data_IF_915890759654
#
_entry.id   IF_915890759654
#
_cell.length_a   1.000
_cell.length_b   1.000
_cell.length_c   1.000
_cell.angle_alpha   90.00
_cell.angle_beta   90.00
_cell.angle_gamma   90.00
#
_symmetry.space_group_name_H-M   'P 1'
#
loop_
_entity.id
_entity.type
_entity.pdbx_description
1 polymer ?
#
# COMPACT_ATOMS: atom_id res chain seq x y z
N UNK A 1 -15.28 -40.35 1.12
CA UNK A 1 -15.30 -41.70 0.02
C UNK A 1 -16.66 -42.09 -0.32
N UNK A 2 -16.45 -42.20 -1.98
CA UNK A 2 -17.45 -43.33 -2.44
C UNK A 2 -17.14 -44.80 -3.05
N UNK A 3 -17.44 -46.15 -2.84
CA UNK A 3 -17.43 -46.56 -3.70
C UNK A 3 -16.89 -46.79 -5.25
N UNK A 4 -15.86 -47.74 -6.26
CA UNK A 4 -15.49 -46.85 -7.11
C UNK A 4 -16.13 -47.14 -8.31
N UNK A 5 -17.36 -47.65 -8.31
CA UNK A 5 -18.21 -47.26 -8.85
C UNK A 5 -19.71 -47.10 -8.88
N UNK A 6 -19.89 -46.62 -7.63
CA UNK A 6 -20.86 -45.24 -7.64
C UNK A 6 -20.05 -44.18 -8.15
N UNK A 7 -18.81 -44.13 -7.60
CA UNK A 7 -17.57 -43.01 -8.23
C UNK A 7 -17.60 -42.63 -9.64
N UNK A 8 -17.47 -43.62 -10.24
CA UNK A 8 -17.29 -44.07 -12.04
C UNK A 8 -18.92 -43.45 -12.58
N UNK A 9 -19.25 -43.92 -12.08
CA UNK A 9 -20.90 -43.68 -12.61
C UNK A 9 -21.52 -41.74 -12.21
N UNK A 10 -20.83 -41.28 -11.24
CA UNK A 10 -21.05 -40.01 -10.74
C UNK A 10 -20.00 -39.42 -11.58
N UNK A 11 -19.35 -39.53 -12.19
CA UNK A 11 -17.90 -38.58 -12.66
C UNK A 11 -18.59 -38.89 -14.59
N UNK A 12 -19.25 -40.21 -14.63
CA UNK A 12 -19.49 -40.22 -16.37
C UNK A 12 -21.01 -39.71 -16.44
N UNK A 13 -20.67 -38.08 -16.71
CA UNK A 13 -22.30 -37.43 -16.83
C UNK A 13 -22.19 -35.94 -15.95
N UNK A 14 -21.38 -36.18 -15.06
CA UNK A 14 -21.04 -34.28 -14.67
C UNK A 14 -20.22 -34.04 -14.85
N UNK A 15 -19.85 -32.46 -14.73
CA UNK A 15 -18.60 -31.85 -15.83
C UNK A 15 -18.17 -31.33 -14.35
N UNK A 16 -17.92 -31.99 -13.29
CA UNK A 16 -17.02 -32.38 -12.47
C UNK A 16 -15.49 -32.83 -12.43
N UNK A 17 -14.50 -32.01 -13.12
CA UNK A 17 -13.31 -32.75 -12.97
C UNK A 17 -12.50 -33.34 -12.08
N UNK A 18 -13.41 -34.88 -11.41
CA UNK A 18 -12.56 -35.41 -10.23
C UNK A 18 -11.27 -36.40 -10.60
N UNK A 19 -10.38 -36.40 -9.97
CA UNK A 19 -9.28 -36.65 -10.05
C UNK A 19 -9.07 -38.01 -9.18
N UNK A 20 -8.79 -39.49 -9.74
CA UNK A 20 -8.42 -40.59 -8.44
C UNK A 20 -7.54 -40.20 -7.69
N UNK A 21 -7.15 -39.83 -6.59
CA UNK A 21 -5.96 -39.67 -5.62
C UNK A 21 -5.53 -41.33 -4.75
N UNK A 22 -6.62 -42.28 -4.74
CA UNK A 22 -6.04 -43.64 -4.27
C UNK A 22 -7.42 -44.19 -3.75
N UNK A 23 -6.91 -45.36 -2.87
CA UNK A 23 -8.28 -46.72 -2.79
C UNK A 23 -7.36 -46.98 -1.56
N UNK A 24 -7.98 -47.35 -0.03
CA UNK A 24 -8.25 -48.12 0.85
C UNK A 24 -8.46 -49.96 0.33
N UNK A 25 -7.15 -50.85 0.72
CA UNK A 25 -7.33 -51.86 0.34
C UNK A 25 -8.83 -52.86 0.75
N UNK A 26 -8.97 -52.20 1.88
CA UNK A 26 -9.95 -53.16 2.85
C UNK A 26 -11.93 -52.48 2.42
N UNK A 27 -12.05 -51.21 1.36
CA UNK A 27 -13.34 -51.06 1.56
C UNK A 27 -12.98 -50.63 -0.04
N UNK A 28 -12.19 -51.01 -0.86
CA UNK A 28 -12.88 -50.31 -2.34
C UNK A 28 -12.62 -48.89 -2.14
N UNK A 29 -12.45 -48.06 -1.22
CA UNK A 29 -13.17 -46.54 -0.98
C UNK A 29 -12.11 -46.26 -1.92
N UNK A 30 -12.69 -45.24 -3.06
CA UNK A 30 -12.03 -44.37 -3.86
C UNK A 30 -11.72 -42.38 -3.06
N UNK A 31 -10.86 -42.19 -2.75
CA UNK A 31 -10.95 -40.85 -2.53
C UNK A 31 -10.45 -40.11 -3.79
N UNK A 32 -11.61 -39.22 -4.24
CA UNK A 32 -11.43 -38.65 -5.21
C UNK A 32 -11.45 -36.89 -4.94
N UNK A 33 -10.59 -36.07 -5.64
CA UNK A 33 -10.15 -34.86 -5.38
C UNK A 33 -10.41 -34.11 -6.41
N UNK A 34 -10.98 -32.86 -6.24
CA UNK A 34 -11.37 -32.07 -7.41
C UNK A 34 -9.88 -31.37 -8.18
N UNK A 35 -9.27 -31.77 -8.81
CA UNK A 35 -8.26 -31.38 -9.71
C UNK A 35 -7.31 -30.39 -9.09
N UNK A 36 -8.23 -28.87 -8.98
CA UNK A 36 -7.58 -27.76 -8.09
C UNK A 36 -6.99 -28.49 -6.96
N UNK A 37 -7.83 -29.15 -6.13
CA UNK A 37 -7.43 -29.47 -4.71
C UNK A 37 -6.24 -30.32 -4.99
N UNK A 38 -5.64 -31.32 -5.70
CA UNK A 38 -4.83 -32.04 -6.18
C UNK A 38 -3.58 -30.68 -6.12
N UNK A 39 -3.66 -30.13 -7.02
CA UNK A 39 -2.52 -29.32 -7.38
C UNK A 39 -2.60 -28.42 -6.45
N UNK A 40 -3.43 -28.34 -5.55
CA UNK A 40 -2.90 -27.54 -3.60
C UNK A 40 -1.91 -28.21 -3.06
N UNK A 41 -2.28 -29.33 -2.95
CA UNK A 41 -1.17 -30.36 -2.56
C UNK A 41 -0.31 -30.83 -2.83
N UNK A 42 0.03 -30.58 -4.46
CA UNK A 42 0.93 -30.81 -4.25
C UNK A 42 2.07 -29.76 -4.66
N UNK A 43 1.93 -28.50 -4.79
CA UNK A 43 2.26 -27.05 -4.29
C UNK A 43 2.67 -27.44 -2.96
N UNK A 44 1.98 -27.37 -2.11
CA UNK A 44 2.89 -27.56 -0.47
C UNK A 44 3.73 -28.54 -0.24
N UNK A 45 3.32 -29.98 -1.51
CA UNK A 45 4.32 -31.02 -0.71
C UNK A 45 5.44 -30.78 -1.96
N UNK A 46 5.48 -29.73 -2.52
CA UNK A 46 6.90 -29.67 -3.20
C UNK A 46 8.07 -28.51 -2.13
N UNK A 47 7.12 -27.79 -1.89
CA UNK A 47 7.12 -26.80 -0.98
C UNK A 47 7.97 -27.24 0.53
N UNK A 48 7.37 -28.02 1.03
CA UNK A 48 7.67 -28.96 2.01
C UNK A 48 9.33 -29.71 2.00
N UNK A 49 9.50 -30.33 0.63
CA UNK A 49 10.45 -30.79 -0.18
C UNK A 49 11.55 -30.03 0.12
N UNK A 50 11.24 -28.77 -0.21
CA UNK A 50 12.34 -27.49 -0.73
C UNK A 50 12.42 -27.24 -2.11
N UNK A 51 11.40 -28.04 -2.93
CA UNK A 51 11.70 -27.99 -4.23
C UNK A 51 10.71 -26.61 -4.85
N UNK A 52 11.31 -25.39 -4.60
CA UNK A 52 10.18 -23.98 -4.97
C UNK A 52 10.39 -24.07 -6.03
N UNK A 53 11.45 -23.84 -7.06
CA UNK A 53 11.30 -24.15 -8.64
C UNK A 53 10.04 -24.83 -9.16
N UNK A 54 9.72 -26.41 -9.13
CA UNK A 54 8.80 -26.66 -9.55
C UNK A 54 7.08 -26.57 -8.95
N UNK A 55 7.17 -26.74 -7.59
CA UNK A 55 6.11 -25.95 -7.29
C UNK A 55 5.16 -24.50 -8.00
N UNK A 56 6.35 -23.82 -7.79
CA UNK A 56 6.11 -22.31 -9.03
C UNK A 56 5.67 -23.11 -10.37
N UNK A 57 6.75 -23.79 -10.84
CA UNK A 57 6.35 -23.92 -12.58
C UNK A 57 5.33 -25.02 -12.31
N UNK A 58 5.09 -25.69 -11.90
CA UNK A 58 3.63 -26.32 -11.62
C UNK A 58 2.33 -25.56 -11.10
N UNK A 59 2.34 -24.76 -10.69
CA UNK A 59 1.38 -23.61 -9.92
C UNK A 59 1.11 -22.56 -11.31
N UNK A 60 2.24 -21.97 -11.91
CA UNK A 60 2.44 -21.31 -13.22
C UNK A 60 1.51 -22.07 -13.94
N UNK A 61 1.94 -23.11 -14.52
CA UNK A 61 1.35 -24.62 -15.45
C UNK A 61 -0.16 -24.26 -15.70
N UNK A 62 -0.75 -24.83 -14.43
CA UNK A 62 -1.73 -24.97 -14.21
C UNK A 62 -2.68 -23.80 -14.24
N UNK A 63 -2.37 -22.45 -13.74
CA UNK A 63 -3.01 -21.33 -13.59
C UNK A 63 -3.28 -21.05 -15.43
N UNK A 64 -2.17 -21.35 -15.92
CA UNK A 64 -2.02 -20.46 -17.53
C UNK A 64 -3.09 -21.72 -18.52
N UNK A 65 -2.82 -22.38 -18.14
CA UNK A 65 -3.85 -23.66 -18.96
C UNK A 65 -5.63 -23.04 -18.44
N UNK A 66 -6.03 -23.76 -17.30
CA UNK A 66 -7.20 -22.98 -16.70
C UNK A 66 -7.22 -21.83 -17.08
N UNK A 67 -6.79 -20.98 -17.49
CA UNK A 67 -7.08 -19.21 -18.06
C UNK A 67 -7.51 -19.01 -19.33
N UNK A 68 -6.70 -20.24 -20.19
CA UNK A 68 -6.70 -20.40 -21.65
C UNK A 68 -8.33 -21.30 -21.78
N UNK A 69 -8.62 -22.20 -20.81
CA UNK A 69 -9.86 -23.16 -20.90
C UNK A 69 -11.28 -21.85 -20.80
N UNK A 70 -10.78 -20.92 -19.87
CA UNK A 70 -11.76 -19.92 -19.57
C UNK A 70 -12.44 -18.89 -20.82
N UNK A 71 -10.97 -18.65 -21.43
CA UNK A 71 -11.33 -17.93 -22.60
C UNK A 71 -11.83 -18.37 -23.69
N UNK A 72 -11.73 -20.07 -23.90
CA UNK A 72 -11.94 -20.74 -25.13
C UNK A 72 -13.32 -20.89 -24.68
N UNK A 73 -14.02 -21.32 -23.34
CA UNK A 73 -15.13 -21.55 -23.28
C UNK A 73 -15.86 -20.21 -23.24
N UNK A 74 -15.83 -19.25 -23.02
CA UNK A 74 -16.19 -17.80 -23.00
C UNK A 74 -16.42 -17.44 -24.33
N UNK A 75 -15.38 -17.87 -25.23
CA UNK A 75 -15.60 -17.87 -26.84
C UNK A 75 -16.75 -18.03 -27.18
N UNK A 76 -16.65 -19.62 -27.25
CA UNK A 76 -17.73 -20.34 -27.58
C UNK A 76 -19.45 -19.86 -26.94
N UNK A 77 -19.18 -19.63 -26.09
CA UNK A 77 -20.95 -19.24 -25.69
C UNK A 77 -21.32 -17.57 -26.02
N UNK A 78 -20.14 -16.90 -26.43
CA UNK A 78 -20.08 -15.31 -27.12
C UNK A 78 -20.73 -15.56 -28.70
N UNK A 79 -20.29 -16.44 -29.53
CA UNK A 79 -20.13 -17.15 -30.39
C UNK A 79 -21.67 -17.86 -31.11
N UNK A 80 -22.19 -18.35 -29.96
CA UNK A 80 -23.97 -19.01 -30.07
C UNK A 80 -24.67 -18.01 -30.02
N UNK A 81 -24.65 -16.70 -30.91
CA UNK A 81 -25.59 -15.92 -31.38
C UNK A 81 -26.20 -16.16 -31.93
N UNK A 82 -26.57 -17.98 -32.59
CA UNK A 82 -27.08 -17.80 -33.60
C UNK A 82 -28.82 -18.28 -34.34
N UNK A 83 -28.93 -19.31 -32.86
CA UNK A 83 -30.08 -20.50 -32.74
C UNK A 83 -31.03 -20.17 -31.44
N UNK A 84 -31.80 -20.19 -31.73
CA UNK A 84 -33.27 -19.32 -30.53
C UNK A 84 -33.45 -20.35 -29.53
N UNK A 85 -32.96 -21.37 -29.01
CA UNK A 85 -32.89 -22.19 -27.61
C UNK A 85 -32.34 -22.79 -27.06
N UNK A 86 -30.95 -22.31 -26.67
CA UNK A 86 -29.65 -22.53 -25.71
C UNK A 86 -30.63 -21.77 -24.14
N UNK A 87 -31.35 -22.58 -23.50
CA UNK A 87 -31.71 -22.84 -22.53
C UNK A 87 -31.02 -22.30 -21.28
N UNK A 88 -31.31 -21.73 -20.50
CA UNK A 88 -30.47 -21.24 -18.83
C UNK A 88 -29.47 -22.61 -18.37
N UNK A 89 -29.57 -23.40 -18.51
CA UNK A 89 -28.42 -24.66 -18.69
C UNK A 89 -27.02 -23.99 -19.21
N UNK A 90 -26.57 -23.20 -20.07
CA UNK A 90 -25.22 -23.17 -20.58
C UNK A 90 -24.68 -21.84 -19.77
N UNK A 91 -25.62 -20.89 -19.55
CA UNK A 91 -24.89 -19.84 -18.11
C UNK A 91 -24.65 -20.55 -17.22
N UNK A 92 -25.62 -21.73 -16.56
CA UNK A 92 -24.67 -22.37 -15.30
C UNK A 92 -23.88 -23.24 -15.45
N UNK A 93 -23.27 -23.62 -16.88
CA UNK A 93 -21.99 -24.19 -17.19
C UNK A 93 -20.54 -23.56 -16.60
N UNK A 94 -20.86 -22.43 -17.46
CA UNK A 94 -19.33 -21.64 -17.32
C UNK A 94 -19.13 -21.25 -16.08
N UNK A 95 -20.17 -20.84 -15.07
CA UNK A 95 -20.31 -20.75 -13.73
C UNK A 95 -20.03 -22.02 -12.84
N UNK A 96 -20.32 -22.73 -12.72
CA UNK A 96 -20.12 -24.18 -12.52
C UNK A 96 -18.51 -24.68 -13.27
N UNK A 97 -18.37 -24.53 -14.24
CA UNK A 97 -16.85 -24.58 -14.85
C UNK A 97 -15.77 -23.80 -13.91
N UNK A 98 -15.97 -22.72 -13.72
CA UNK A 98 -15.29 -21.47 -12.92
C UNK A 98 -15.00 -21.99 -11.42
N UNK A 99 -16.09 -22.41 -10.86
CA UNK A 99 -16.22 -23.37 -9.73
C UNK A 99 -15.59 -24.56 -9.88
N UNK A 100 -15.59 -25.46 -10.27
CA UNK A 100 -14.99 -26.53 -10.31
C UNK A 100 -13.34 -26.36 -10.68
N UNK A 101 -13.13 -25.48 -11.43
CA UNK A 101 -11.41 -25.60 -11.89
C UNK A 101 -11.02 -24.53 -11.14
N UNK A 102 -11.79 -23.70 -9.87
CA UNK A 102 -11.04 -22.91 -9.29
C UNK A 102 -9.89 -23.40 -8.18
N UNK A 103 -8.27 -22.75 -8.18
CA UNK A 103 -7.44 -22.97 -7.46
C UNK A 103 -7.98 -22.48 -6.00
N UNK A 104 -7.89 -23.45 -4.92
CA UNK A 104 -8.21 -23.19 -3.94
C UNK A 104 -7.26 -22.36 -3.06
N UNK A 105 -7.83 -21.30 -1.85
CA UNK A 105 -6.84 -20.44 -1.27
C UNK A 105 -5.98 -21.31 -0.37
N UNK A 106 -5.54 -22.28 -0.14
CA UNK A 106 -4.36 -22.63 0.34
C UNK A 106 -3.75 -22.61 -0.45
N UNK A 107 -3.79 -22.96 -1.65
CA UNK A 107 -2.90 -23.14 -3.17
C UNK A 107 -2.13 -21.82 -3.73
N UNK A 108 -3.07 -20.60 -3.25
CA UNK A 108 -2.81 -19.59 -3.76
C UNK A 108 -2.16 -18.94 -2.93
N UNK A 109 -2.14 -18.93 -1.72
CA UNK A 109 -1.49 -18.63 -0.34
C UNK A 109 0.02 -19.24 -0.11
N UNK A 110 0.18 -20.32 -0.59
CA UNK A 110 1.40 -20.75 -0.82
C UNK A 110 2.12 -20.87 -1.71
N UNK A 111 1.77 -20.46 -2.89
CA UNK A 111 1.92 -20.21 -4.29
C UNK A 111 2.84 -18.43 -4.25
N UNK A 112 2.04 -17.37 -3.03
CA UNK A 112 2.78 -16.53 -2.68
C UNK A 112 3.65 -16.72 -1.55
N UNK A 113 3.56 -17.29 -0.74
CA UNK A 113 4.86 -17.88 0.25
C UNK A 113 5.96 -18.17 -0.80
N UNK A 114 6.00 -19.34 -1.51
CA UNK A 114 6.80 -19.45 -2.61
C UNK A 114 7.91 -18.52 -3.44
N UNK A 115 6.82 -17.39 -4.07
CA UNK A 115 7.22 -16.13 -4.35
C UNK A 115 8.07 -15.47 -3.81
N UNK A 116 7.74 -15.77 -2.49
CA UNK A 116 8.33 -14.83 -1.91
C UNK A 116 9.46 -15.10 -1.06
N UNK A 117 9.97 -16.23 -1.20
CA UNK A 117 10.91 -17.31 -0.59
C UNK A 117 12.03 -17.17 -1.82
N UNK A 118 11.97 -17.32 -2.95
CA UNK A 118 12.27 -16.94 -4.14
C UNK A 118 12.71 -15.33 -4.46
N UNK A 119 12.43 -14.54 -3.47
CA UNK A 119 12.56 -12.88 -3.75
C UNK A 119 11.72 -12.51 -5.46
N UNK A 120 10.89 -13.55 -5.81
CA UNK A 120 9.89 -13.01 -7.18
C UNK A 120 9.49 -12.01 -6.76
N UNK A 121 9.49 -10.90 -6.59
CA UNK A 121 8.63 -9.81 -6.28
C UNK A 121 7.87 -9.18 -7.48
N UNK A 122 8.64 -9.40 -8.61
CA UNK A 122 7.67 -9.15 -9.70
C UNK A 122 6.73 -9.92 -10.28
N UNK A 123 6.20 -11.11 -9.69
CA UNK A 123 5.57 -12.11 -10.17
C UNK A 123 4.49 -12.14 -8.90
N UNK A 124 5.00 -11.37 -8.09
CA UNK A 124 3.81 -11.29 -6.36
C UNK A 124 2.59 -10.00 -7.11
N UNK A 125 2.95 -8.54 -7.52
CA UNK A 125 2.52 -7.93 -8.25
C UNK A 125 1.58 -8.28 -9.33
N UNK A 126 2.02 -9.43 -10.69
CA UNK A 126 1.28 -9.99 -11.47
C UNK A 126 0.45 -10.82 -11.29
N UNK A 127 1.05 -11.82 -9.58
CA UNK A 127 -0.17 -12.35 -9.40
C UNK A 127 -1.49 -12.20 -9.28
N UNK A 128 -1.81 -10.93 -8.38
CA UNK A 128 -2.92 -10.05 -7.74
C UNK A 128 -3.56 -10.05 -9.24
N UNK A 129 -2.90 -9.11 -10.17
CA UNK A 129 -3.72 -8.55 -11.19
C UNK A 129 -4.07 -9.47 -12.35
N UNK A 130 -3.92 -11.03 -12.60
CA UNK A 130 -3.93 -12.31 -12.88
C UNK A 130 -5.60 -12.73 -12.76
N UNK A 131 -5.77 -12.68 -11.74
CA UNK A 131 -7.34 -12.92 -11.57
C UNK A 131 -7.89 -11.81 -10.03
N UNK A 132 -8.73 -11.55 -10.31
CA UNK A 132 -9.44 -10.16 -9.35
C UNK A 132 -9.56 -11.38 -7.96
N UNK A 133 -9.91 -12.89 -7.81
CA UNK A 133 -10.39 -13.78 -6.74
C UNK A 133 -8.65 -13.75 -6.31
N UNK A 134 -7.59 -13.78 -6.61
CA UNK A 134 -6.39 -14.02 -5.96
C UNK A 134 -5.71 -12.61 -5.01
N UNK A 135 -6.37 -12.14 -5.48
CA UNK A 135 -6.24 -10.30 -4.91
C UNK A 135 -7.33 -10.63 -3.47
N UNK A 136 -8.45 -11.08 -3.93
CA UNK A 136 -9.67 -11.01 -2.57
C UNK A 136 -8.95 -11.99 -1.94
N UNK A 137 -9.07 -13.12 -2.09
CA UNK A 137 -8.28 -14.24 -1.15
C UNK A 137 -7.32 -13.84 -0.71
N UNK A 138 -6.27 -13.20 -1.32
CA UNK A 138 -4.92 -13.15 -0.26
C UNK A 138 -5.18 -11.43 0.63
N UNK A 139 -6.61 -10.93 0.39
CA UNK A 139 -6.66 -9.73 1.29
C UNK A 139 -7.39 -10.81 2.47
N UNK A 140 -7.64 -11.89 3.05
CA UNK A 140 -8.46 -12.85 3.88
C UNK A 140 -7.67 -12.99 4.66
N UNK A 141 -6.16 -12.33 5.04
CA UNK A 141 -5.16 -12.45 5.52
C UNK A 141 -4.61 -11.59 5.47
N UNK A 142 -3.73 -10.63 6.92
CA UNK A 142 -2.99 -9.88 6.75
C UNK A 142 -1.39 -10.73 6.23
N UNK A 143 -1.68 -11.49 6.80
CA UNK A 143 -0.02 -12.11 6.15
C UNK A 143 -0.02 -12.85 5.00
N UNK A 144 -1.18 -13.13 4.10
CA UNK A 144 -1.12 -13.08 2.73
C UNK A 144 -1.29 -11.19 2.45
N UNK A 145 -1.78 -10.65 2.89
CA UNK A 145 -1.92 -9.57 2.44
C UNK A 145 -0.45 -8.54 2.44
N UNK A 146 0.18 -8.92 3.66
CA UNK A 146 1.68 -8.41 3.77
C UNK A 146 2.03 -8.50 2.64
N UNK A 147 2.49 -9.89 2.32
CA UNK A 147 3.37 -10.75 0.87
C UNK A 147 2.64 -9.68 -0.77
N UNK A 148 1.53 -9.79 -0.58
CA UNK A 148 1.12 -8.63 -1.62
C UNK A 148 1.89 -7.25 -1.79
N UNK A 149 1.84 -6.61 -0.20
CA UNK A 149 1.93 -5.05 -0.57
C UNK A 149 3.80 -5.10 -0.36
N UNK A 150 4.72 -6.48 -0.09
CA UNK A 150 6.13 -6.63 -0.48
C UNK A 150 6.36 -6.55 -1.50
N UNK A 151 6.00 -6.99 -2.17
CA UNK A 151 5.87 -7.53 -3.85
C UNK A 151 5.35 -5.96 -4.33
N UNK A 152 4.46 -5.47 -4.15
CA UNK A 152 4.17 -3.82 -4.57
C UNK A 152 5.11 -3.04 -3.74
N UNK A 153 5.74 -2.68 -2.82
CA UNK A 153 7.15 -2.07 -2.38
C UNK A 153 8.15 -2.17 -3.41
N UNK A 154 8.14 -3.60 -3.31
CA UNK A 154 9.48 -4.17 -4.21
C UNK A 154 9.25 -3.64 -5.85
N UNK A 155 8.12 -3.69 -6.33
CA UNK A 155 8.03 -3.30 -7.77
C UNK A 155 7.33 -2.29 -8.06
N UNK A 156 7.14 -1.03 -6.80
CA UNK A 156 6.96 0.52 -6.78
C UNK A 156 5.58 0.47 -7.15
N UNK A 157 4.81 -0.38 -6.76
CA UNK A 157 3.40 -0.41 -7.36
C UNK A 157 2.22 -0.40 -6.37
N UNK A 158 2.00 1.81 -6.81
CA UNK A 158 1.36 2.44 -5.66
C UNK A 158 -0.42 1.75 -6.02
N UNK A 159 -0.63 1.61 -7.12
CA UNK A 159 -2.34 1.45 -7.62
C UNK A 159 -2.32 0.02 -6.71
N UNK A 160 -2.06 -0.98 -6.97
CA UNK A 160 -2.18 -2.23 -6.29
C UNK A 160 -1.68 -2.05 -4.79
N UNK A 161 -1.00 -1.35 -4.36
CA UNK A 161 -0.88 -1.16 -3.08
C UNK A 161 -2.02 -0.55 -2.37
N UNK A 162 -2.55 0.37 -2.79
CA UNK A 162 -4.03 0.82 -2.18
C UNK A 162 -5.24 0.16 -2.61
N UNK A 163 -4.80 -0.35 -3.66
CA UNK A 163 -5.95 -1.37 -3.89
C UNK A 163 -6.35 -2.67 -3.07
N UNK A 164 -4.79 -3.16 -2.45
CA UNK A 164 -5.05 -3.91 -1.58
C UNK A 164 -5.41 -3.81 -0.21
N UNK A 165 -5.14 -2.36 0.21
CA UNK A 165 -5.65 -2.09 1.70
C UNK A 165 -7.42 -1.46 1.49
N UNK A 166 -7.66 -1.13 0.29
CA UNK A 166 -9.19 -1.09 0.29
C UNK A 166 -9.93 -2.51 0.14
N UNK A 167 -9.08 -3.71 -0.53
CA UNK A 167 -9.85 -4.65 -0.63
C UNK A 167 -9.49 -5.56 0.96
N UNK A 168 -8.64 -5.03 1.90
CA UNK A 168 -8.06 -5.70 3.02
C UNK A 168 -9.40 -5.05 3.99
N UNK A 169 -9.56 -3.60 3.80
CA UNK A 169 -10.84 -3.07 4.52
C UNK A 169 -12.47 -3.61 4.30
N UNK A 170 -12.65 -4.12 2.69
CA UNK A 170 -14.07 -4.37 2.84
C UNK A 170 -14.34 -5.60 2.62
N UNK A 171 -12.51 -6.61 3.12
CA UNK A 171 -12.88 -8.02 3.46
C UNK A 171 -12.95 -8.18 5.17
N UNK A 172 -12.66 -7.38 5.31
CA UNK A 172 -12.59 -7.34 7.11
C UNK A 172 -13.09 -5.82 7.74
N UNK A 173 -14.03 -5.61 7.49
CA UNK A 173 -14.79 -4.47 8.14
C UNK A 173 -14.48 -4.48 9.32
N UNK A 174 -14.91 -5.21 10.16
CA UNK A 174 -15.22 -4.78 11.53
C UNK A 174 -13.68 -5.26 12.49
N UNK A 175 -12.62 -5.21 11.89
CA UNK A 175 -11.18 -5.68 12.20
C UNK A 175 -10.45 -4.26 11.45
N UNK A 176 -9.93 -3.72 12.86
CA UNK A 176 -8.79 -3.07 12.81
C UNK A 176 -7.36 -3.43 11.85
N UNK A 177 -6.85 -3.24 10.73
CA UNK A 177 -5.49 -3.74 10.06
C UNK A 177 -4.30 -3.12 10.87
N UNK A 178 -3.58 -4.47 10.85
CA UNK A 178 -2.36 -4.20 11.72
C UNK A 178 -1.59 -3.32 10.90
N UNK A 179 -0.55 -2.74 11.80
CA UNK A 179 0.54 -1.55 11.15
C UNK A 179 0.70 -1.80 10.09
N UNK A 180 1.64 -2.59 9.61
CA UNK A 180 3.13 -2.99 8.85
C UNK A 180 2.03 -3.27 7.23
N UNK A 181 0.81 -3.84 6.82
CA UNK A 181 -0.10 -3.06 6.02
C UNK A 181 0.28 -1.97 5.38
N UNK A 182 0.01 -0.95 6.16
CA UNK A 182 -0.11 0.48 5.78
C UNK A 182 1.00 0.82 5.63
N UNK A 183 2.15 0.77 6.43
CA UNK A 183 3.19 0.98 6.54
C UNK A 183 3.99 0.76 4.61
N UNK A 184 4.02 -0.46 4.52
CA UNK A 184 4.38 -1.22 3.36
C UNK A 184 3.82 -0.56 1.76
N UNK A 185 2.36 -0.25 2.49
CA UNK A 185 1.33 0.79 1.18
C UNK A 185 2.12 1.85 0.75
N UNK A 186 1.84 2.66 2.51
CA UNK A 186 2.79 3.76 1.59
C UNK A 186 4.38 3.98 1.57
N UNK A 187 5.11 3.34 1.61
CA UNK A 187 6.53 3.05 1.64
C UNK A 187 6.66 2.61 -0.40
N UNK A 188 5.37 1.53 -0.57
CA UNK A 188 5.37 1.22 -1.71
C UNK A 188 4.94 2.82 -2.63
N UNK A 189 4.02 3.76 -2.44
CA UNK A 189 3.59 4.83 -2.77
C UNK A 189 4.49 6.19 -2.99
N UNK A 190 5.99 6.32 -1.97
CA UNK A 190 6.68 6.98 -2.15
C UNK A 190 8.17 6.70 -2.61
N UNK A 191 8.80 5.09 -2.56
CA UNK A 191 10.15 4.70 -3.30
C UNK A 191 10.69 4.78 -4.94
N UNK A 192 9.14 5.70 -5.38
CA UNK A 192 9.93 6.23 -7.07
C UNK A 192 10.52 6.82 -7.02
N UNK A 193 11.59 7.48 -7.84
CA UNK A 193 12.56 8.22 -7.75
C UNK A 193 11.64 9.40 -8.38
N UNK A 194 11.13 9.43 -9.40
CA UNK A 194 10.13 10.36 -10.00
C UNK A 194 8.58 10.07 -9.77
N UNK A 195 8.19 11.01 -8.59
CA UNK A 195 6.84 10.61 -8.23
C UNK A 195 6.26 11.63 -8.95
N UNK A 196 4.45 10.98 -8.81
CA UNK A 196 3.55 11.80 -9.68
C UNK A 196 2.39 12.41 -8.49
N UNK A 197 2.00 13.38 -8.51
CA UNK A 197 0.84 13.87 -7.81
C UNK A 197 -0.22 12.78 -6.68
N UNK A 198 -0.82 11.70 -8.34
CA UNK A 198 -1.33 11.19 -7.51
C UNK A 198 -0.59 9.53 -6.81
N UNK A 199 1.08 9.67 -6.56
CA UNK A 199 1.16 8.96 -5.54
C UNK A 199 1.35 9.08 -4.46
N UNK A 200 1.69 10.27 -4.32
CA UNK A 200 1.26 10.94 -3.11
C UNK A 200 -0.18 10.86 -2.27
N UNK A 201 -1.29 11.64 -3.02
CA UNK A 201 -2.84 11.67 -2.92
C UNK A 201 -2.90 10.05 -2.76
N UNK A 202 -2.08 9.15 -3.00
CA UNK A 202 -2.44 7.34 -2.19
C UNK A 202 -1.86 7.01 -1.72
N UNK A 203 -0.44 8.07 -0.89
CA UNK A 203 0.28 7.91 0.07
C UNK A 203 -0.50 8.22 1.47
N UNK A 204 -1.18 9.60 0.97
CA UNK A 204 -2.30 10.29 2.15
C UNK A 204 -3.17 9.67 2.51
N UNK A 205 -3.93 9.20 1.20
CA UNK A 205 -5.38 8.36 1.59
C UNK A 205 -4.62 7.12 2.17
N UNK A 206 -3.65 6.56 2.24
CA UNK A 206 -3.91 5.38 3.11
C UNK A 206 -2.82 6.07 4.63
N UNK A 207 -2.44 7.13 4.67
CA UNK A 207 -2.10 7.06 5.98
C UNK A 207 -3.89 7.88 6.45
N UNK A 208 -4.44 8.40 6.14
CA UNK A 208 -5.82 8.93 7.11
C UNK A 208 -6.20 8.06 6.94
N UNK A 209 -6.68 7.03 6.21
CA UNK A 209 -7.40 5.49 6.56
C UNK A 209 -6.37 5.08 8.19
N UNK A 210 -5.17 4.71 7.89
CA UNK A 210 -4.36 4.24 8.98
C UNK A 210 -4.28 5.31 10.58
N UNK A 211 -5.10 6.47 10.24
CA UNK A 211 -5.18 7.63 11.46
C UNK A 211 -6.61 7.30 11.82
N UNK A 212 -7.54 7.28 10.59
CA UNK A 212 -8.53 7.44 10.92
C UNK A 212 -9.68 6.13 11.35
N UNK A 213 -9.26 4.87 11.08
CA UNK A 213 -9.80 3.78 10.85
C UNK A 213 -9.22 2.92 12.47
N UNK A 214 -7.84 3.18 12.24
CA UNK A 214 -7.17 2.28 13.11
C UNK A 214 -6.50 3.26 14.39
N UNK A 215 -6.49 4.09 14.50
CA UNK A 215 -5.63 5.67 15.38
C UNK A 215 -4.39 5.47 15.75
N UNK A 216 -3.23 5.00 14.43
CA UNK A 216 -2.46 5.05 14.48
C UNK A 216 -1.17 6.23 13.64
N UNK A 217 -0.82 6.71 14.63
CA UNK A 217 0.33 7.31 13.90
C UNK A 217 1.73 7.23 13.13
N UNK A 218 1.61 7.80 12.02
CA UNK A 218 2.80 7.34 11.02
C UNK A 218 4.57 7.50 12.03
N UNK A 219 4.98 6.58 11.72
CA UNK A 219 6.42 6.34 12.33
C UNK A 219 7.15 7.65 11.89
N UNK A 220 8.08 8.54 12.39
CA UNK A 220 8.39 9.34 12.25
C UNK A 220 9.21 9.58 11.20
N UNK A 221 10.11 8.24 10.32
CA UNK A 221 10.94 8.73 9.51
C UNK A 221 10.04 8.18 8.15
N UNK A 222 8.89 7.69 8.55
CA UNK A 222 8.41 7.29 7.07
C UNK A 222 7.24 8.72 6.77
N UNK A 223 7.02 9.06 8.21
CA UNK A 223 6.48 10.64 7.94
C UNK A 223 7.61 12.17 7.41
N UNK A 224 8.72 11.73 7.70
CA UNK A 224 9.16 12.62 6.64
C UNK A 224 9.67 12.06 5.71
N UNK A 225 10.13 10.92 5.54
CA UNK A 225 10.16 10.68 3.78
C UNK A 225 8.94 11.12 3.11
N UNK A 226 7.89 11.25 3.50
CA UNK A 226 6.61 11.31 3.09
C UNK A 226 6.11 13.17 2.50
N UNK A 227 6.58 13.75 3.38
CA UNK A 227 6.65 15.14 3.65
C UNK A 227 7.91 15.53 2.72
N UNK A 228 9.41 15.08 2.95
CA UNK A 228 10.22 15.34 1.87
C UNK A 228 10.00 15.23 0.31
N UNK A 229 9.06 14.15 -0.01
CA UNK A 229 8.57 13.71 -1.26
C UNK A 229 7.20 14.85 -1.52
N UNK A 230 6.83 15.02 -1.02
CA UNK A 230 6.13 16.17 -1.20
C UNK A 230 6.64 17.73 -1.71
N UNK A 231 7.53 18.05 -0.92
CA UNK A 231 8.28 19.22 -1.41
C UNK A 231 9.19 19.34 -2.56
N UNK A 232 9.37 18.16 -3.22
CA UNK A 232 10.08 17.56 -4.39
C UNK A 232 9.02 17.30 -5.56
N UNK A 233 7.88 17.83 -5.11
CA UNK A 233 6.99 18.34 -6.58
C UNK A 233 7.14 19.49 -7.05
N UNK A 234 6.62 19.66 -8.76
CA UNK A 234 7.06 20.62 -9.58
C UNK A 234 6.52 21.85 -9.42
N UNK A 235 5.11 21.73 -8.83
CA UNK A 235 3.66 22.40 -9.02
C UNK A 235 3.61 22.89 -7.59
N UNK A 236 4.05 24.23 -7.62
CA UNK A 236 4.19 24.77 -6.17
C UNK A 236 3.31 24.77 -5.45
N UNK A 237 1.49 24.78 -5.40
CA UNK A 237 0.49 25.04 -4.76
C UNK A 237 0.38 23.59 -4.48
N UNK A 238 0.36 23.00 -4.98
CA UNK A 238 0.24 21.37 -5.22
C UNK A 238 1.28 21.14 -3.70
N UNK A 239 2.51 20.83 -4.31
CA UNK A 239 3.15 20.78 -3.09
C UNK A 239 3.39 21.34 -2.02
N UNK A 240 2.67 22.15 -1.72
CA UNK A 240 1.86 23.38 -0.73
C UNK A 240 0.71 22.22 -0.08
N UNK A 241 -0.24 22.21 -0.47
CA UNK A 241 -1.23 21.59 0.17
C UNK A 241 -0.70 19.53 0.45
N UNK A 242 -0.06 19.00 -0.44
CA UNK A 242 0.59 18.09 0.27
C UNK A 242 1.61 17.87 1.48
N UNK A 243 2.40 19.41 1.11
CA UNK A 243 3.13 19.02 2.65
C UNK A 243 2.15 19.36 3.76
N UNK A 244 1.50 20.15 3.66
CA UNK A 244 0.10 21.02 5.05
C UNK A 244 -0.26 19.65 5.39
N UNK A 245 -0.75 18.99 4.27
CA UNK A 245 -1.55 17.76 4.78
C UNK A 245 -0.50 16.90 5.69
N UNK A 246 0.75 16.37 4.90
CA UNK A 246 1.36 15.48 5.77
C UNK A 246 1.87 15.82 7.32
N UNK A 247 2.29 16.74 7.25
CA UNK A 247 2.73 17.96 8.17
C UNK A 247 1.62 18.08 9.46
N UNK A 248 -0.02 17.78 8.78
CA UNK A 248 -0.97 17.90 9.69
C UNK A 248 -1.03 16.43 10.76
N UNK A 249 -0.90 15.54 9.60
CA UNK A 249 -0.88 14.28 10.09
C UNK A 249 0.33 13.75 11.53
N UNK A 250 0.72 14.36 11.51
CA UNK A 250 2.04 14.61 12.86
C UNK A 250 2.30 15.82 13.96
N UNK A 251 1.57 16.39 13.57
CA UNK A 251 1.69 18.17 14.05
C UNK A 251 1.54 18.14 15.44
N UNK A 252 0.36 17.32 16.04
CA UNK A 252 0.40 17.21 17.21
C UNK A 252 0.74 16.26 18.38
N UNK A 253 2.03 15.73 17.74
CA UNK A 253 2.94 14.92 18.19
C UNK A 253 4.63 15.62 18.86
N UNK A 254 4.62 17.11 17.90
CA UNK A 254 5.57 17.61 18.60
C UNK A 254 5.59 18.85 19.15
N UNK A 255 5.97 18.51 20.68
CA UNK A 255 6.10 19.16 21.45
C UNK A 255 7.46 20.20 22.12
N UNK A 256 8.56 20.46 20.80
CA UNK A 256 9.50 20.99 21.10
C UNK A 256 10.44 20.58 19.83
N UNK A 257 11.37 21.19 20.25
CA UNK A 257 12.61 21.73 19.15
C UNK A 257 13.44 20.10 18.88
N UNK A 258 14.12 19.44 19.96
CA UNK A 258 14.80 18.66 19.65
C UNK A 258 13.73 17.38 18.88
N UNK A 259 12.57 17.46 19.02
CA UNK A 259 12.53 16.32 17.78
C UNK A 259 12.92 16.20 16.45
N UNK A 260 14.26 15.45 16.55
CA UNK A 260 14.78 15.27 14.65
C UNK A 260 14.45 15.22 13.60
N UNK A 261 12.80 14.37 13.77
CA UNK A 261 11.87 14.96 12.56
C UNK A 261 11.17 16.33 12.03
N UNK A 262 11.04 16.73 13.02
CA UNK A 262 10.51 17.87 13.20
C UNK A 262 11.67 19.19 12.60
N UNK A 263 12.58 19.22 13.12
CA UNK A 263 13.74 20.37 12.72
C UNK A 263 14.73 19.49 11.37
N UNK A 264 14.40 18.65 10.83
CA UNK A 264 14.64 17.99 9.79
C UNK A 264 13.96 17.98 8.62
N UNK A 265 12.24 18.05 8.78
CA UNK A 265 12.00 18.78 8.11
C UNK A 265 11.81 20.42 7.72
N UNK A 266 11.54 20.99 8.85
CA UNK A 266 11.99 22.62 8.71
C UNK A 266 12.97 23.00 7.78
N UNK A 267 14.62 22.15 8.02
CA UNK A 267 15.61 22.61 7.39
C UNK A 267 15.66 22.14 5.90
N UNK A 268 14.49 21.33 5.72
CA UNK A 268 14.58 20.78 4.54
C UNK A 268 13.69 22.04 3.57
N UNK A 269 12.84 21.94 3.95
CA UNK A 269 11.53 23.17 3.62
C UNK A 269 12.39 24.84 3.30
N UNK A 270 13.08 24.98 4.30
CA UNK A 270 14.42 26.15 3.88
C UNK A 270 15.18 25.83 3.10
N UNK A 271 15.88 24.39 3.32
CA UNK A 271 17.18 24.41 2.15
C UNK A 271 16.26 24.66 0.94
N UNK A 272 14.99 24.11 0.40
CA UNK A 272 14.23 24.26 -0.95
C UNK A 272 14.09 25.78 -1.24
N UNK A 273 13.82 26.50 -0.45
CA UNK A 273 13.53 28.06 -0.30
C UNK A 273 11.63 28.09 -0.58
N UNK A 274 10.87 27.23 -0.06
CA UNK A 274 9.58 27.09 -0.05
C UNK A 274 9.30 27.42 1.26
N UNK A 275 9.13 29.28 1.15
CA UNK A 275 8.48 29.86 2.29
C UNK A 275 7.11 29.67 2.75
N UNK A 276 6.52 29.13 1.52
CA UNK A 276 4.92 29.06 1.87
C UNK A 276 4.78 27.59 2.27
N UNK A 277 5.13 26.88 2.57
CA UNK A 277 5.82 25.65 3.31
C UNK A 277 6.21 25.56 4.92
N UNK A 278 7.48 26.57 5.24
CA UNK A 278 7.69 26.65 6.35
C UNK A 278 6.38 27.86 7.28
N UNK A 279 5.62 28.61 6.64
CA UNK A 279 4.75 29.61 7.44
C UNK A 279 3.94 28.45 7.49
N UNK A 280 3.40 27.90 6.73
CA UNK A 280 2.04 27.30 7.07
C UNK A 280 2.57 26.06 8.00
N UNK A 281 3.29 25.62 7.83
CA UNK A 281 3.63 24.76 8.75
C UNK A 281 4.09 25.24 10.06
N UNK A 282 4.10 26.91 10.76
CA UNK A 282 4.82 27.19 11.88
C UNK A 282 2.79 28.11 12.83
N UNK A 283 2.57 28.02 11.20
CA UNK A 283 0.73 28.70 12.08
C UNK A 283 0.48 27.08 12.25
N UNK A 284 0.37 26.53 11.66
CA UNK A 284 -0.57 24.98 11.89
C UNK A 284 0.10 24.79 13.43
N UNK A 285 1.13 24.61 13.36
CA UNK A 285 2.28 23.67 14.21
C UNK A 285 1.65 24.89 15.73
N UNK A 286 1.81 26.05 16.09
CA UNK A 286 1.50 26.91 16.84
C UNK A 286 -0.07 26.96 17.32
N UNK A 287 -0.83 26.73 16.24
CA UNK A 287 -2.38 26.42 16.54
C UNK A 287 -2.45 25.05 17.08
N UNK A 288 -1.43 24.40 17.15
CA UNK A 288 -1.72 22.54 17.27
C UNK A 288 -1.17 22.68 18.60
N UNK A 289 -0.16 23.65 19.49
CA UNK A 289 0.70 23.24 19.85
C UNK A 289 0.32 24.45 21.95
N UNK A 290 -1.07 24.21 21.78
CA UNK A 290 -2.06 24.24 23.15
C UNK A 290 -1.28 23.33 23.82
N UNK A 291 -1.03 23.57 25.48
CA UNK A 291 0.29 23.33 26.73
C UNK A 291 1.64 23.21 25.56
N UNK A 292 2.06 23.74 24.41
CA UNK A 292 3.62 23.74 24.83
C UNK A 292 3.93 24.52 25.27
N UNK A 293 5.27 25.21 26.16
CA UNK A 293 5.71 26.09 26.40
C UNK A 293 6.45 27.02 25.93
N UNK A 294 6.13 28.05 25.90
CA UNK A 294 7.26 29.69 25.50
C UNK A 294 8.39 29.06 25.21
N UNK A 295 9.07 28.63 26.45
CA UNK A 295 10.53 28.82 25.77
C UNK A 295 10.21 27.68 24.48
N UNK A 296 9.65 26.28 24.25
CA UNK A 296 10.15 25.34 23.28
C UNK A 296 9.56 26.26 21.92
N UNK A 297 8.47 27.25 22.02
CA UNK A 297 8.23 28.04 20.88
C UNK A 297 8.88 29.21 20.20
N UNK A 298 9.91 29.81 21.34
CA UNK A 298 10.74 30.45 21.52
C UNK A 298 11.95 29.94 20.74
N UNK A 299 12.58 29.02 21.43
CA UNK A 299 13.53 28.19 20.71
C UNK A 299 13.40 27.27 18.95
N UNK A 300 12.21 27.15 18.73
CA UNK A 300 11.37 26.64 17.19
C UNK A 300 11.63 27.81 16.59
N UNK A 301 11.27 29.04 17.02
CA UNK A 301 11.08 30.27 15.86
C UNK A 301 12.17 31.17 15.24
N UNK A 302 13.21 30.80 16.62
CA UNK A 302 14.64 31.37 16.49
C UNK A 302 15.24 30.19 15.75
N UNK A 303 14.87 28.86 16.03
CA UNK A 303 15.35 28.44 15.38
C UNK A 303 15.37 28.45 13.25
N UNK A 304 14.01 28.49 13.19
CA UNK A 304 13.24 28.72 11.81
C UNK A 304 13.89 30.09 11.45
N UNK A 305 13.74 30.70 11.60
CA UNK A 305 14.19 32.43 11.79
C UNK A 305 15.76 32.72 11.41
N UNK A 306 16.50 31.61 12.19
CA UNK A 306 18.27 31.64 11.16
C UNK A 306 18.40 30.75 10.44
N UNK A 307 17.62 29.57 10.37
CA UNK A 307 17.83 28.84 8.94
C UNK A 307 17.02 29.51 7.68
N UNK A 308 16.46 30.55 7.86
CA UNK A 308 15.88 31.40 6.70
C UNK A 308 16.47 32.14 6.61
N UNK A 309 17.22 33.08 7.22
CA UNK A 309 18.16 34.15 7.04
C UNK A 309 19.87 33.45 6.67
N UNK A 310 20.04 32.31 7.00
CA UNK A 310 21.09 31.56 6.62
C UNK A 310 21.12 31.05 5.31
N UNK A 311 19.62 31.24 4.70
CA UNK A 311 19.59 30.50 3.10
C UNK A 311 19.00 31.54 2.36
N UNK A 312 19.09 32.82 2.93
CA UNK A 312 18.64 34.14 1.87
C UNK A 312 17.53 34.15 1.64
N UNK A 313 16.72 33.66 2.49
CA UNK A 313 15.38 33.60 2.21
C UNK A 313 14.42 35.90 1.87
N UNK A 314 13.52 36.11 0.91
CA UNK A 314 13.12 37.68 0.99
C UNK A 314 13.01 37.97 2.12
N UNK A 315 13.50 39.17 2.49
CA UNK A 315 12.88 40.18 3.93
C UNK A 315 11.48 39.84 3.73
N UNK A 316 10.60 39.74 2.85
CA UNK A 316 9.02 39.94 3.38
C UNK A 316 8.85 38.43 3.74
N UNK A 317 9.22 37.51 3.61
CA UNK A 317 9.29 36.04 4.11
C UNK A 317 9.67 36.33 5.50
N UNK A 318 11.12 37.00 5.86
CA UNK A 318 11.21 36.97 7.21
C UNK A 318 10.63 38.25 7.67
N UNK A 319 9.83 39.24 7.86
CA UNK A 319 8.82 39.78 8.57
C UNK A 319 7.62 39.55 8.79
N UNK A 320 7.34 38.79 7.70
CA UNK A 320 6.11 36.93 7.49
C UNK A 320 6.19 36.69 8.90
N UNK A 321 7.54 35.68 9.00
CA UNK A 321 7.55 35.09 10.30
C UNK A 321 7.69 35.93 11.75
N UNK A 322 8.27 37.36 11.62
CA UNK A 322 8.44 38.14 12.87
C UNK A 322 6.80 39.00 13.24
N UNK A 323 6.06 38.75 12.35
CA UNK A 323 4.47 38.95 12.32
C UNK A 323 3.99 38.14 13.35
N UNK A 324 4.04 36.78 12.65
CA UNK A 324 3.63 35.36 13.25
C UNK A 324 4.12 35.43 15.22
N UNK A 325 5.82 35.80 15.25
CA UNK A 325 6.01 35.53 16.51
C UNK A 325 5.17 36.37 17.04
N UNK A 326 5.36 37.87 16.65
CA UNK A 326 4.61 38.62 17.59
C UNK A 326 3.00 38.52 18.18
N UNK A 327 2.31 37.86 16.88
CA UNK A 327 1.14 37.07 17.14
C UNK A 327 1.01 36.33 18.78
N UNK A 328 2.21 35.47 18.54
CA UNK A 328 2.02 35.08 19.49
C UNK A 328 2.92 35.27 20.88
N UNK A 329 3.45 36.32 21.07
CA UNK A 329 3.79 37.45 22.05
C UNK A 329 5.57 36.64 22.71
N UNK A 330 6.01 35.89 21.11
CA UNK A 330 7.18 35.51 21.18
C UNK A 330 8.48 36.54 21.26
N UNK A 331 9.40 36.38 21.84
CA UNK A 331 10.32 37.36 21.88
C UNK A 331 11.89 37.14 20.71
N UNK A 332 11.88 37.38 19.96
CA UNK A 332 13.85 37.31 19.38
C UNK A 332 15.05 37.63 20.08
N UNK A 333 16.08 36.83 19.77
CA UNK A 333 16.98 37.01 20.70
C UNK A 333 17.75 37.88 20.19
N UNK A 334 18.38 39.29 21.03
CA UNK A 334 19.31 40.34 20.33
C UNK A 334 20.53 40.14 19.38
N UNK A 335 20.83 38.81 19.41
CA UNK A 335 22.07 38.32 18.22
C UNK A 335 21.06 38.00 16.62
N UNK A 336 19.44 37.76 16.68
CA UNK A 336 18.76 37.54 15.84
C UNK A 336 18.54 38.88 15.23
N UNK A 337 18.20 39.86 15.84
CA UNK A 337 18.04 40.95 15.89
C UNK A 337 19.14 41.89 14.77
N UNK A 338 20.27 41.60 15.64
CA UNK A 338 21.51 42.32 15.05
C UNK A 338 21.81 41.87 13.34
N UNK A 339 21.37 40.70 13.27
CA UNK A 339 21.82 40.24 11.74
C UNK A 339 20.15 40.09 10.97
N UNK A 340 19.25 40.55 10.94
CA UNK A 340 17.90 41.22 10.15
C UNK A 340 18.65 42.03 10.04
N UNK A 341 18.96 43.03 10.79
CA UNK A 341 19.35 45.05 10.27
C UNK A 341 20.58 44.56 9.68
N UNK A 342 21.28 43.56 10.07
CA UNK A 342 22.93 43.99 8.93
C UNK A 342 21.86 43.14 7.59
N UNK A 343 21.02 42.18 7.30
CA UNK A 343 20.74 41.75 6.20
C UNK A 343 19.30 42.89 5.40
N UNK A 344 18.80 43.83 5.77
CA UNK A 344 18.06 44.91 5.73
C UNK A 344 19.13 46.07 5.30
N UNK A 345 20.09 46.25 5.53
CA UNK A 345 21.81 47.09 5.38
C UNK A 345 21.79 46.48 4.31
N UNK A 346 22.43 45.20 4.21
CA UNK A 346 23.08 45.05 2.64
C UNK A 346 21.74 44.62 1.60
N UNK A 347 20.62 44.71 1.89
CA UNK A 347 19.72 44.76 0.60
C UNK A 347 19.51 46.08 0.05
N UNK A 348 20.11 46.86 0.77
CA UNK A 348 19.36 48.45 0.56
C UNK A 348 20.50 48.63 -0.49
N UNK A 349 21.58 48.51 -0.55
CA UNK A 349 22.62 48.40 -1.30
C UNK A 349 23.01 47.65 -2.80
#
# INVERSE_FOLDING_TARGET
MLPVDVFAQRVAGSNRRSMFVGSTPQEQNITAANEAAVVAFLVKYFYALGDHERAIKFFESYSRDRMNWLKERSAVEAGAGGFPRASKTLSSSVSGFVRATRLWAPARSAYLELLMAKHNYHKIAQFARQDTRNLETACESAMTAASLLIGCRKGKDRTLARLVIETMAQKNPVSVLPLPPYELAIKAAIQKKNRSESDLENALWIARVMQDDAAYVLHPDLWFALFNTSLHLKQKDRALSFALETFGLHSKNFTALYQGPFCRALRKACRLNRSDVVMGMMREWLAAADGVDAEAKTQVLGFVLREMLYRGFPMSSITELLDVMESFHIETSRVMLQRIVRTILDDAH
#
